data_IF_066129714922
#
_entry.id   IF_066129714922
#
_cell.length_a   1.000
_cell.length_b   1.000
_cell.length_c   1.000
_cell.angle_alpha   90.00
_cell.angle_beta   90.00
_cell.angle_gamma   90.00
#
_symmetry.space_group_name_H-M   'P 1'
#
loop_
_entity.id
_entity.type
_entity.pdbx_description
1 polymer ?
#
# COMPACT_ATOMS: atom_id res chain seq x y z
N UNK A 1 -4.81 7.70 -15.99
CA UNK A 1 -4.76 7.26 -14.96
C UNK A 1 -2.81 6.50 -14.87
N UNK A 2 -2.12 6.28 -14.06
CA UNK A 2 -1.26 5.29 -13.80
C UNK A 2 -0.42 4.62 -12.60
N UNK A 3 -0.02 3.71 -12.39
CA UNK A 3 0.79 3.55 -11.03
C UNK A 3 1.93 3.07 -11.30
N UNK A 4 2.92 3.72 -10.88
CA UNK A 4 4.30 3.78 -11.55
C UNK A 4 4.84 3.93 -10.31
N UNK A 5 6.05 3.43 -10.08
CA UNK A 5 7.12 4.09 -9.15
C UNK A 5 7.64 5.61 -9.26
N UNK A 6 8.23 6.54 -7.88
CA UNK A 6 8.77 7.77 -8.18
C UNK A 6 9.83 7.52 -8.98
N UNK A 7 10.35 8.52 -9.71
CA UNK A 7 11.35 9.04 -10.22
C UNK A 7 12.08 10.09 -9.85
N UNK A 8 13.50 10.60 -9.61
CA UNK A 8 13.81 12.28 -9.25
C UNK A 8 13.17 13.64 -10.01
N UNK A 9 12.40 12.85 -11.47
CA UNK A 9 11.66 14.26 -11.50
C UNK A 9 10.26 14.40 -11.56
N UNK A 10 10.03 13.65 -10.13
CA UNK A 10 8.62 13.80 -9.65
C UNK A 10 8.17 14.32 -8.25
N UNK A 11 9.35 15.79 -7.89
CA UNK A 11 9.98 16.52 -6.92
C UNK A 11 8.45 17.10 -6.98
N UNK A 12 7.92 17.88 -7.48
CA UNK A 12 6.79 19.09 -7.56
C UNK A 12 5.65 17.82 -7.37
N UNK A 13 5.57 17.31 -7.88
CA UNK A 13 3.90 16.29 -7.85
C UNK A 13 3.86 15.75 -6.82
N UNK A 14 5.40 15.36 -5.57
CA UNK A 14 5.18 14.54 -4.78
C UNK A 14 5.36 15.59 -3.51
N UNK A 15 5.99 17.13 -3.65
CA UNK A 15 5.40 17.60 -2.79
C UNK A 15 4.08 18.40 -2.56
N UNK A 16 3.25 18.21 -3.82
CA UNK A 16 2.00 18.56 -3.53
C UNK A 16 1.07 17.66 -2.77
N UNK A 17 1.79 16.38 -3.19
CA UNK A 17 1.13 14.96 -2.69
C UNK A 17 1.42 15.00 -0.92
N UNK A 18 2.11 15.72 -1.00
CA UNK A 18 2.89 15.04 0.65
C UNK A 18 1.91 16.32 1.29
N UNK A 19 1.58 17.47 0.92
CA UNK A 19 0.97 18.58 1.70
C UNK A 19 -0.66 18.59 1.57
N UNK A 20 -1.09 17.56 0.81
CA UNK A 20 -2.66 16.94 0.49
C UNK A 20 -3.19 16.20 1.51
N UNK A 21 -1.91 15.58 2.03
CA UNK A 21 -2.55 14.89 3.29
C UNK A 21 -3.08 15.73 4.69
N UNK A 22 -2.85 17.01 4.53
CA UNK A 22 -3.64 18.11 5.79
C UNK A 22 -3.34 17.49 7.20
N UNK A 23 -1.94 17.29 7.54
CA UNK A 23 -1.73 16.44 8.84
C UNK A 23 -2.33 15.36 9.09
N UNK A 24 -2.68 14.42 8.13
CA UNK A 24 -3.54 13.33 8.53
C UNK A 24 -1.76 12.41 8.11
N UNK A 25 -1.71 11.38 9.02
CA UNK A 25 -0.67 10.04 8.65
C UNK A 25 -1.62 9.32 7.07
N UNK A 26 0.66 9.84 6.54
CA UNK A 26 0.43 9.48 5.27
C UNK A 26 0.60 7.66 5.53
N UNK A 27 -0.26 7.35 4.03
CA UNK A 27 -0.50 6.22 3.90
C UNK A 27 -0.06 5.36 2.69
N UNK A 28 0.86 4.54 2.29
CA UNK A 28 1.78 3.74 3.13
C UNK A 28 2.69 4.60 3.42
N UNK A 29 3.02 4.19 4.82
CA UNK A 29 4.31 5.06 5.92
C UNK A 29 5.45 5.40 4.81
N UNK A 30 5.58 4.09 4.38
CA UNK A 30 6.92 4.51 3.55
C UNK A 30 6.88 5.33 2.41
N UNK A 31 6.01 6.59 2.14
CA UNK A 31 5.73 7.10 1.31
C UNK A 31 5.91 8.59 2.12
N UNK A 32 6.22 8.34 3.16
CA UNK A 32 5.99 10.00 3.93
C UNK A 32 7.75 10.36 3.94
N UNK A 33 8.02 11.23 3.35
CA UNK A 33 9.47 11.63 3.44
C UNK A 33 10.58 12.03 4.66
N UNK A 34 9.40 12.34 5.73
CA UNK A 34 10.10 12.52 7.24
C UNK A 34 10.98 11.15 7.63
N UNK A 35 10.57 9.97 6.96
CA UNK A 35 11.53 9.21 7.50
C UNK A 35 12.84 9.24 7.07
N UNK A 36 13.26 9.48 5.78
CA UNK A 36 14.05 10.12 4.63
C UNK A 36 15.12 10.60 5.24
N UNK A 37 16.46 11.54 4.42
CA UNK A 37 16.94 12.24 4.72
C UNK A 37 16.79 13.59 3.73
N UNK A 38 16.13 12.85 2.47
CA UNK A 38 15.26 13.61 1.14
C UNK A 38 14.68 13.02 0.35
N UNK A 39 14.24 13.62 -1.03
CA UNK A 39 13.34 13.34 -1.98
C UNK A 39 13.99 12.71 -2.46
N UNK A 40 15.28 13.05 -2.94
CA UNK A 40 16.66 11.45 -3.55
C UNK A 40 16.59 10.63 -3.04
N UNK A 41 17.17 10.80 -1.54
CA UNK A 41 17.14 9.74 -0.63
C UNK A 41 15.89 8.47 -0.77
N UNK A 42 14.39 9.34 -0.64
CA UNK A 42 13.54 8.31 -0.71
C UNK A 42 13.20 7.60 -1.91
N UNK A 43 13.41 8.58 -3.31
CA UNK A 43 13.54 7.62 -4.72
C UNK A 43 14.21 6.17 -4.65
N UNK A 44 15.66 6.47 -4.47
CA UNK A 44 16.48 5.94 -4.22
C UNK A 44 16.54 4.56 -3.71
N UNK A 45 15.94 4.45 -2.19
CA UNK A 45 15.46 3.64 -1.67
C UNK A 45 14.06 2.71 -1.58
N UNK A 46 13.18 3.44 -2.09
CA UNK A 46 11.89 2.84 -2.52
C UNK A 46 12.36 2.02 -3.02
N UNK A 47 12.98 2.48 -4.97
CA UNK A 47 13.70 1.59 -6.18
C UNK A 47 14.21 0.44 -5.19
N UNK A 48 15.14 0.19 -4.11
CA UNK A 48 16.03 -0.72 -3.74
C UNK A 48 15.19 -1.69 -3.34
N UNK A 49 14.15 -1.37 -2.45
CA UNK A 49 13.16 -2.00 -1.43
C UNK A 49 13.04 -3.49 -2.06
N UNK A 50 12.72 -3.48 -3.58
CA UNK A 50 12.61 -4.94 -4.27
C UNK A 50 13.96 -5.70 -3.92
N UNK A 51 14.61 -5.45 -3.82
CA UNK A 51 16.01 -6.29 -3.53
C UNK A 51 15.85 -6.66 -1.98
N UNK A 52 15.43 -6.51 -0.72
CA UNK A 52 15.55 -6.80 0.48
C UNK A 52 15.32 -8.25 0.30
N UNK A 53 16.46 -8.82 0.93
CA UNK A 53 16.15 -10.61 0.96
C UNK A 53 15.72 -10.83 2.88
N UNK A 54 16.49 -9.92 3.70
CA UNK A 54 16.41 -10.55 5.07
C UNK A 54 15.60 -9.88 5.80
N UNK A 55 14.92 -10.67 6.48
CA UNK A 55 14.19 -10.35 7.79
C UNK A 55 14.75 -8.89 8.69
N UNK A 56 14.25 -8.01 9.15
CA UNK A 56 12.72 -7.65 8.95
C UNK A 56 12.00 -6.91 7.89
N UNK A 57 13.35 -6.83 6.76
CA UNK A 57 12.63 -6.67 5.80
C UNK A 57 12.48 -7.09 4.41
N UNK A 58 11.15 -7.20 3.93
CA UNK A 58 10.61 -8.10 2.46
C UNK A 58 11.21 -7.28 1.68
N UNK A 59 11.05 -7.93 0.25
CA UNK A 59 11.11 -7.75 -1.13
C UNK A 59 9.69 -6.66 -1.40
N UNK A 60 9.47 -5.73 -1.75
CA UNK A 60 8.41 -4.80 -1.95
C UNK A 60 9.11 -3.88 -3.05
N UNK A 61 7.45 -3.28 -3.80
CA UNK A 61 7.32 -1.97 -4.34
C UNK A 61 6.59 -1.00 -3.99
N UNK A 62 6.84 0.10 -4.30
CA UNK A 62 5.58 0.69 -4.18
C UNK A 62 5.49 2.27 -4.92
N UNK A 63 4.06 1.92 -5.61
CA UNK A 63 3.92 2.45 -6.68
C UNK A 63 2.82 4.06 -6.59
N UNK A 64 2.96 4.87 -7.34
CA UNK A 64 1.94 5.98 -7.02
C UNK A 64 1.02 5.89 -8.01
N UNK A 65 -0.12 6.79 -7.63
CA UNK A 65 -1.18 6.41 -8.89
C UNK A 65 -1.52 7.87 -9.10
N UNK A 66 -1.21 8.21 -10.44
CA UNK A 66 -1.20 9.58 -11.10
C UNK A 66 -1.91 9.61 -12.03
N UNK A 67 -2.13 10.76 -11.99
CA UNK A 67 -3.50 11.98 -12.74
C UNK A 67 -2.68 12.93 -13.37
N UNK A 68 -2.57 12.71 -14.62
CA UNK A 68 -1.76 13.57 -15.51
C UNK A 68 -0.53 13.94 -14.20
N UNK A 69 0.22 15.24 -13.77
CA UNK A 69 1.07 15.35 -12.93
C UNK A 69 0.83 15.19 -11.43
N UNK A 70 -0.63 14.96 -11.25
CA UNK A 70 -1.10 14.98 -9.54
C UNK A 70 -0.88 13.23 -9.24
N UNK A 71 -0.50 13.10 -7.64
CA UNK A 71 -0.38 11.94 -7.21
C UNK A 71 -1.55 11.75 -6.11
N UNK A 72 -2.68 11.11 -6.37
CA UNK A 72 -3.90 10.85 -5.92
C UNK A 72 -3.82 9.64 -4.73
N UNK A 73 -2.60 8.66 -4.61
CA UNK A 73 -2.52 7.91 -3.87
C UNK A 73 -1.37 7.08 -4.02
N UNK A 74 -1.30 6.10 -3.12
CA UNK A 74 -0.08 4.52 -3.21
C UNK A 74 -0.53 3.65 -2.72
N UNK A 75 0.22 2.60 -3.51
CA UNK A 75 0.35 1.63 -2.66
C UNK A 75 1.49 1.06 -2.52
N UNK A 76 1.91 -0.38 -1.40
CA UNK A 76 3.14 -0.62 -1.43
C UNK A 76 2.51 -2.37 -1.35
N UNK A 77 3.15 -2.92 -2.17
CA UNK A 77 3.00 -3.95 -2.60
C UNK A 77 4.53 -5.38 -1.91
N UNK A 78 4.19 -5.97 -1.39
CA UNK A 78 4.99 -6.48 -0.55
C UNK A 78 5.21 -8.26 -1.34
N UNK A 79 5.84 -8.67 -1.53
CA UNK A 79 6.36 -9.92 -2.35
C UNK A 79 6.30 -11.33 -1.89
N UNK A 80 6.43 -11.23 -0.57
CA UNK A 80 6.82 -12.25 0.39
C UNK A 80 6.02 -11.80 1.87
N UNK A 81 5.23 -13.01 2.66
CA UNK A 81 5.26 -12.43 4.13
C UNK A 81 6.14 -13.33 4.99
N UNK A 82 6.50 -12.63 6.43
CA UNK A 82 7.25 -12.99 7.68
C UNK A 82 6.54 -12.70 8.59
N UNK A 83 6.77 -13.07 9.76
CA UNK A 83 5.14 -13.74 10.84
C UNK A 83 4.83 -12.46 10.97
N UNK A 84 5.58 -10.97 11.04
CA UNK A 84 5.53 -9.76 11.89
C UNK A 84 3.98 -9.39 10.65
N UNK A 85 4.13 -9.98 9.23
CA UNK A 85 3.46 -9.36 8.18
C UNK A 85 1.99 -9.86 8.21
N UNK A 86 2.53 -11.39 8.14
CA UNK A 86 1.04 -12.13 8.57
C UNK A 86 -0.13 -12.07 9.79
N UNK A 87 0.64 -11.23 10.71
CA UNK A 87 -0.33 -11.00 11.72
C UNK A 87 -0.90 -9.39 11.32
N UNK A 88 0.42 -8.77 11.03
CA UNK A 88 0.21 -6.85 10.95
C UNK A 88 0.16 -5.96 9.47
N UNK A 89 -0.01 -6.90 8.59
CA UNK A 89 0.21 -5.98 7.47
C UNK A 89 -0.21 -6.81 6.00
N UNK A 90 -0.02 -8.05 6.39
CA UNK A 90 -0.38 -8.72 4.76
C UNK A 90 0.42 -7.80 4.18
N UNK A 91 0.33 -8.48 2.60
CA UNK A 91 0.36 -8.41 1.16
C UNK A 91 0.41 -7.03 0.68
N UNK A 92 -0.46 -6.44 0.79
CA UNK A 92 -0.95 -5.06 0.03
C UNK A 92 -1.12 -4.26 1.37
N UNK A 93 -0.20 -2.65 1.39
CA UNK A 93 -0.89 -1.54 2.05
C UNK A 93 -1.29 -0.44 1.05
N UNK A 94 -2.09 0.59 1.26
CA UNK A 94 -2.69 1.54 0.56
C UNK A 94 -3.17 3.04 1.29
N UNK A 95 -2.90 3.92 0.63
CA UNK A 95 -3.80 5.26 0.71
C UNK A 95 -3.89 6.29 -0.20
N UNK A 96 -5.20 6.73 -0.01
CA UNK A 96 -5.53 7.69 -0.98
C UNK A 96 -5.34 9.02 -0.12
N UNK A 97 -5.34 9.95 -1.24
CA UNK A 97 -5.53 11.43 -0.37
C UNK A 97 -6.37 12.22 -0.19
N UNK A 98 -6.71 13.06 1.56
CA UNK A 98 -7.91 12.87 1.39
C UNK A 98 -8.83 13.34 0.30
N UNK A 99 -8.75 14.41 -0.45
CA UNK A 99 -9.20 15.48 -1.33
C UNK A 99 -9.78 14.52 -3.02
N UNK A 100 -9.36 13.06 -2.45
CA UNK A 100 -9.44 12.02 -3.41
C UNK A 100 -10.21 10.94 -3.13
N UNK A 101 -9.97 10.56 -2.30
CA UNK A 101 -11.21 10.24 -1.66
C UNK A 101 -12.70 9.75 -2.23
N UNK A 102 -13.64 8.26 -1.85
CA UNK A 102 -14.69 8.52 -2.39
C UNK A 102 -14.86 7.84 -4.02
N UNK A 103 -13.66 8.14 -4.55
CA UNK A 103 -13.73 7.95 -6.26
C UNK A 103 -13.45 6.48 -6.79
N UNK A 104 -13.24 5.46 -5.78
CA UNK A 104 -12.82 4.15 -6.48
C UNK A 104 -11.43 4.33 -6.60
N UNK A 105 -10.45 4.93 -5.83
CA UNK A 105 -8.89 4.33 -6.39
C UNK A 105 -8.35 4.21 -5.78
N UNK A 106 -8.70 3.42 -4.12
CA UNK A 106 -8.38 2.11 -3.51
C UNK A 106 -8.41 0.86 -4.12
N UNK A 107 -9.75 1.12 -4.08
CA UNK A 107 -10.05 -0.39 -5.06
C UNK A 107 -9.03 -1.02 -6.32
N UNK A 108 -9.15 0.44 -7.27
CA UNK A 108 -8.59 0.14 -7.92
C UNK A 108 -6.66 -0.28 -7.97
N UNK A 109 -6.11 -0.15 -7.38
CA UNK A 109 -4.77 0.15 -6.81
C UNK A 109 -4.95 -1.44 -5.93
N UNK A 110 -5.70 -1.78 -5.18
CA UNK A 110 -6.00 -2.96 -5.12
C UNK A 110 -6.07 -3.87 -5.55
N UNK A 111 -6.60 -3.70 -6.93
CA UNK A 111 -6.74 -4.23 -7.71
C UNK A 111 -5.48 -5.02 -8.40
N UNK A 112 -5.03 -3.79 -8.95
CA UNK A 112 -3.51 -3.67 -9.53
C UNK A 112 -2.72 -4.83 -8.83
N UNK A 113 -2.55 -4.70 -7.61
CA UNK A 113 -1.38 -5.11 -6.34
C UNK A 113 -1.62 -6.60 -6.83
N UNK A 114 -2.97 -6.99 -6.69
CA UNK A 114 -3.27 -8.47 -6.44
C UNK A 114 -2.80 -9.34 -7.77
N UNK A 115 -3.09 -8.33 -9.10
CA UNK A 115 -2.73 -8.66 -10.69
C UNK A 115 -1.06 -8.68 -10.37
N UNK A 116 -0.29 -7.62 -9.99
CA UNK A 116 0.99 -7.84 -10.37
C UNK A 116 1.63 -8.72 -9.24
N UNK A 117 1.09 -9.18 -8.17
CA UNK A 117 1.46 -10.75 -7.34
C UNK A 117 1.53 -11.62 -8.02
N UNK A 118 0.46 -11.70 -8.45
CA UNK A 118 -0.16 -13.22 -9.13
C UNK A 118 1.32 -13.08 -10.76
N UNK A 119 1.24 -12.10 -10.87
CA UNK A 119 2.71 -12.36 -11.87
C UNK A 119 3.88 -13.04 -11.56
N UNK A 120 3.77 -12.52 -10.34
CA UNK A 120 5.24 -13.07 -9.11
C UNK A 120 5.00 -14.85 -8.65
N UNK A 121 3.89 -15.09 -8.41
CA UNK A 121 3.74 -16.59 -8.49
C UNK A 121 3.24 -16.03 -6.68
N UNK A 122 2.32 -15.28 -6.47
CA UNK A 122 1.92 -15.47 -5.08
C UNK A 122 0.41 -15.87 -5.84
N UNK A 123 -0.12 -16.84 -5.28
CA UNK A 123 -1.58 -17.37 -5.05
C UNK A 123 -2.17 -16.62 -4.36
N UNK A 124 -1.66 -16.61 -3.29
CA UNK A 124 -3.06 -16.42 -1.90
C UNK A 124 -2.10 -14.97 -1.16
N UNK A 125 -3.25 -14.06 -1.34
CA UNK A 125 -2.89 -12.98 -0.96
C UNK A 125 -3.61 -12.06 0.48
N UNK A 126 -2.56 -11.92 1.28
CA UNK A 126 -3.18 -11.71 2.40
C UNK A 126 -2.84 -9.79 2.51
N UNK A 127 -4.72 -9.86 3.25
CA UNK A 127 -5.05 -8.32 3.21
C UNK A 127 -5.41 -7.83 4.29
N UNK A 128 -5.35 -6.88 5.33
CA UNK A 128 -5.29 -6.57 6.64
C UNK A 128 -5.77 -5.33 7.00
N UNK A 129 -7.20 -5.01 7.47
CA UNK A 129 -7.80 -3.60 7.50
C UNK A 129 -8.40 -3.94 9.03
N UNK A 130 -7.66 -2.24 9.66
CA UNK A 130 -8.88 -1.92 11.30
C UNK A 130 -10.37 -2.24 11.06
N UNK A 131 -11.04 -3.29 12.10
CA UNK A 131 -12.16 -3.32 12.26
C UNK A 131 -13.08 -1.73 11.81
N UNK A 132 -12.27 -0.64 12.55
CA UNK A 132 -13.00 0.65 12.63
C UNK A 132 -13.00 1.28 11.06
N UNK A 133 -11.87 0.96 10.57
CA UNK A 133 -11.33 1.18 8.79
C UNK A 133 -12.68 0.82 8.14
N UNK A 134 -14.23 1.17 7.75
CA UNK A 134 -14.84 0.78 7.03
C UNK A 134 -14.79 0.88 5.47
N UNK A 135 -13.92 2.23 4.95
CA UNK A 135 -13.83 2.30 3.60
C UNK A 135 -13.04 0.98 3.09
N UNK A 136 -11.72 0.98 4.14
CA UNK A 136 -10.51 -0.12 3.75
C UNK A 136 -11.40 -1.30 3.32
N UNK A 137 -12.17 -1.90 4.42
CA UNK A 137 -13.09 -3.29 4.78
C UNK A 137 -13.88 -3.30 3.49
N UNK A 138 -15.01 -2.34 2.99
CA UNK A 138 -15.54 -2.40 1.86
C UNK A 138 -14.70 -2.43 0.18
N UNK A 139 -13.64 -1.96 0.32
CA UNK A 139 -12.94 -2.03 -0.62
C UNK A 139 -12.49 -3.75 -0.74
N UNK A 140 -11.48 -4.44 0.33
CA UNK A 140 -11.21 -5.41 0.26
C UNK A 140 -12.06 -6.04 0.19
N UNK A 141 -13.43 -6.57 0.18
CA UNK A 141 -14.76 -7.55 0.11
C UNK A 141 -14.93 -6.96 -1.45
N UNK A 142 -15.14 -6.05 -1.63
CA UNK A 142 -15.28 -5.73 -3.45
C UNK A 142 -14.10 -6.59 -4.43
N UNK A 143 -12.92 -7.05 -3.59
CA UNK A 143 -12.42 -7.70 -4.67
C UNK A 143 -12.19 -9.35 -4.52
N UNK A 144 -13.22 -9.42 -4.31
CA UNK A 144 -13.81 -10.99 -3.95
C UNK A 144 -12.59 -11.84 -2.78
N UNK A 145 -12.43 -11.16 -1.64
CA UNK A 145 -11.81 -11.57 -0.70
C UNK A 145 -12.76 -12.42 0.53
N UNK A 146 -12.17 -13.23 0.91
CA UNK A 146 -12.92 -14.17 2.69
C UNK A 146 -12.46 -13.81 3.32
N UNK A 147 -13.50 -13.34 4.07
CA UNK A 147 -12.81 -12.79 5.62
C UNK A 147 -12.50 -14.10 6.40
N UNK A 148 -10.76 -14.09 7.20
CA UNK A 148 -10.72 -15.02 7.99
C UNK A 148 -10.96 -14.51 9.33
N UNK A 149 -10.88 -15.60 10.85
CA UNK A 149 -10.61 -15.02 11.79
C UNK A 149 -10.19 -13.87 12.17
N UNK A 150 -10.35 -12.54 12.82
CA UNK A 150 -9.94 -11.36 12.87
C UNK A 150 -9.09 -11.59 14.23
N UNK A 151 -7.87 -10.80 14.34
CA UNK A 151 -6.59 -10.84 15.12
C UNK A 151 -6.67 -9.19 16.05
N UNK A 152 -6.71 -9.76 17.76
CA UNK A 152 -6.88 -8.96 18.49
C UNK A 152 -5.23 -8.56 18.77
N UNK A 153 -5.12 -6.91 18.81
CA UNK A 153 -3.83 -6.33 19.13
C UNK A 153 -4.10 -5.76 20.11
N UNK A 154 -3.48 -5.77 21.52
CA UNK A 154 -4.51 -4.79 22.69
C UNK A 154 -5.76 -4.27 22.32
N UNK A 155 -6.32 -3.36 22.43
CA UNK A 155 -7.39 -3.38 22.33
C UNK A 155 -7.85 -2.79 20.86
N UNK A 156 -7.00 -3.55 19.75
CA UNK A 156 -6.71 -3.27 18.56
C UNK A 156 -7.55 -4.33 18.05
N UNK A 157 -8.46 -4.26 16.83
CA UNK A 157 -9.07 -5.46 16.05
C UNK A 157 -8.95 -4.85 14.83
N UNK A 158 -7.95 -6.27 13.56
CA UNK A 158 -7.53 -6.00 12.81
C UNK A 158 -8.70 -7.09 12.09
N UNK A 159 -9.32 -6.79 10.78
CA UNK A 159 -9.59 -8.16 9.97
C UNK A 159 -9.09 -8.09 8.84
N UNK A 160 -8.78 -9.66 9.07
CA UNK A 160 -7.75 -10.52 7.49
C UNK A 160 -8.92 -11.14 7.10
N UNK A 161 -8.17 -10.58 5.62
CA UNK A 161 -8.95 -11.29 4.15
C UNK A 161 -7.69 -11.80 3.28
N UNK A 162 -8.17 -13.27 2.93
CA UNK A 162 -7.33 -14.23 2.05
C UNK A 162 -8.25 -14.15 1.03
N UNK A 163 -7.16 -13.27 -0.46
CA UNK A 163 -7.92 -13.71 -1.94
C UNK A 163 -7.21 -15.20 -2.24
N UNK A 164 -8.13 -16.00 -2.63
CA UNK A 164 -7.21 -17.11 -3.43
C UNK A 164 -8.00 -17.17 -4.92
N UNK A 165 -7.11 -17.19 -5.88
CA UNK A 165 -7.27 -17.49 -7.52
C UNK A 165 -7.67 -18.19 -7.94
N UNK A 166 -7.50 -19.37 -7.02
CA UNK A 166 -7.54 -21.13 -7.75
C UNK A 166 -9.40 -21.41 -7.67
#
# INVERSE_FOLDING_TARGET
MILRELTPLDKDSYEKYYKSWNNEEIIPKNTNLKIYENFEDMVEKLALSKMNETDPLVPNTTLFLFYKSEILGAVNIRFRLNEDLEKHGGHINFGVTPNARGNGYSRFMTRYAIDYLETLGVDEVLLNADIENAPSIKTLLKNNSVEIEPLQEGERKVCRFWINRH
#
